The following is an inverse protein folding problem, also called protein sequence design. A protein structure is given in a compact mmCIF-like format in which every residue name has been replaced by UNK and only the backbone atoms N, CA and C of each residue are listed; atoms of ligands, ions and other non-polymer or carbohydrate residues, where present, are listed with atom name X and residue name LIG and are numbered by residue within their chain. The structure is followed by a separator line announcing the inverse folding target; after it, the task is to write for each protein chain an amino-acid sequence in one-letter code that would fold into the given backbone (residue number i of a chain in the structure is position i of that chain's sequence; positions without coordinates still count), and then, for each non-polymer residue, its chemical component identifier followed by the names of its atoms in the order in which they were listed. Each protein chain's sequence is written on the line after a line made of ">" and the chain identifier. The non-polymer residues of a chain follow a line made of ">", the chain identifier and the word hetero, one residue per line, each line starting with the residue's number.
data_IF_094668499064
#
_entry.id   IF_094668499064
#
_cell.length_a   1.000
_cell.length_b   1.000
_cell.length_c   1.000
_cell.angle_alpha   90.00
_cell.angle_beta   90.00
_cell.angle_gamma   90.00
#
_symmetry.space_group_name_H-M   'P 1'
#
loop_
_entity.id
_entity.type
_entity.pdbx_description
1 polymer ?
#
# COMPACT_ATOMS: atom_id res chain seq x y z
N UNK A 1 -39.85 -38.80 14.33
CA UNK A 1 -39.23 -37.68 13.26
C UNK A 1 -40.48 -36.86 12.55
N UNK A 2 -40.61 -35.45 12.64
CA UNK A 2 -41.75 -34.64 12.25
C UNK A 2 -41.28 -34.17 11.45
N UNK A 3 -41.80 -34.86 10.27
CA UNK A 3 -42.32 -34.48 8.79
C UNK A 3 -42.62 -33.15 8.24
N UNK A 4 -41.32 -32.48 8.02
CA UNK A 4 -41.61 -30.98 7.13
C UNK A 4 -42.43 -31.05 6.15
N UNK A 5 -43.30 -29.90 6.11
CA UNK A 5 -44.04 -29.55 5.62
C UNK A 5 -43.48 -29.70 3.96
N UNK A 6 -44.10 -29.84 2.84
CA UNK A 6 -43.26 -29.48 1.48
C UNK A 6 -43.28 -28.35 1.12
N UNK A 7 -44.01 -27.55 1.76
CA UNK A 7 -43.77 -25.79 1.43
C UNK A 7 -42.40 -25.56 2.57
N UNK A 8 -41.87 -26.08 3.83
CA UNK A 8 -41.08 -25.70 4.43
C UNK A 8 -39.69 -26.42 3.90
N UNK A 9 -40.24 -27.35 3.17
CA UNK A 9 -39.21 -27.87 2.15
C UNK A 9 -38.42 -27.18 1.13
N UNK A 10 -39.13 -26.44 0.43
CA UNK A 10 -39.30 -25.60 -0.55
C UNK A 10 -38.41 -23.87 -0.15
N UNK A 11 -39.13 -23.71 0.81
CA UNK A 11 -38.93 -22.35 1.30
C UNK A 11 -37.21 -22.90 2.10
N UNK A 12 -37.05 -23.43 2.66
CA UNK A 12 -35.21 -23.99 2.96
C UNK A 12 -34.74 -24.20 1.88
N UNK A 13 -34.91 -24.80 0.65
CA UNK A 13 -34.13 -24.89 -0.43
C UNK A 13 -34.15 -23.85 -0.99
N UNK A 14 -35.10 -22.93 -1.36
CA UNK A 14 -34.31 -21.25 -1.74
C UNK A 14 -34.18 -20.34 -0.73
N UNK A 15 -34.18 -20.48 0.31
CA UNK A 15 -33.26 -19.71 1.25
C UNK A 15 -31.98 -20.07 1.11
N UNK A 16 -31.29 -21.60 1.01
CA UNK A 16 -29.93 -21.75 1.22
C UNK A 16 -29.43 -21.74 -0.48
N UNK A 17 -30.10 -21.59 -1.28
CA UNK A 17 -29.78 -21.21 -2.34
C UNK A 17 -29.33 -19.70 -2.34
N UNK A 18 -29.91 -18.72 -2.21
CA UNK A 18 -30.09 -17.59 -1.96
C UNK A 18 -29.10 -17.13 -1.49
N UNK A 19 -28.65 -17.85 -0.20
CA UNK A 19 -27.33 -17.36 1.26
C UNK A 19 -26.30 -18.41 0.33
N UNK A 20 -26.99 -19.36 0.16
CA UNK A 20 -24.84 -19.56 -1.23
C UNK A 20 -25.12 -18.58 -2.12
N UNK A 21 -25.75 -17.75 -3.54
CA UNK A 21 -25.49 -17.12 -3.93
C UNK A 21 -24.49 -16.08 -3.44
N UNK A 22 -25.57 -15.20 -2.05
CA UNK A 22 -24.85 -14.21 -1.56
C UNK A 22 -23.66 -14.41 -1.57
N UNK A 23 -23.62 -15.61 -0.68
CA UNK A 23 -22.33 -15.80 0.20
C UNK A 23 -20.48 -15.90 -0.95
N UNK A 24 -20.94 -16.53 -2.12
CA UNK A 24 -20.32 -16.28 -3.67
C UNK A 24 -19.94 -14.79 -3.94
N UNK A 25 -21.31 -13.86 -4.18
CA UNK A 25 -20.89 -12.99 -4.30
C UNK A 25 -20.11 -12.10 -3.73
N UNK A 26 -20.58 -11.98 -2.33
CA UNK A 26 -20.12 -11.11 -1.30
C UNK A 26 -18.04 -11.45 -0.91
N UNK A 27 -18.16 -13.03 -1.46
CA UNK A 27 -16.25 -13.40 -1.08
C UNK A 27 -15.89 -12.45 -2.50
N UNK A 28 -16.33 -12.99 -3.93
CA UNK A 28 -15.71 -12.66 -5.33
C UNK A 28 -15.41 -11.19 -5.17
N UNK A 29 -16.70 -10.41 -4.60
CA UNK A 29 -16.30 -8.72 -4.26
C UNK A 29 -15.34 -8.60 -3.25
N UNK A 30 -15.27 -9.04 -2.28
CA UNK A 30 -13.80 -8.59 -1.57
C UNK A 30 -12.71 -9.23 -1.88
N UNK A 31 -12.89 -10.03 -2.79
CA UNK A 31 -11.27 -11.06 -3.25
C UNK A 31 -11.18 -9.74 -4.13
N UNK A 32 -12.27 -9.20 -5.72
CA UNK A 32 -11.68 -8.58 -6.41
C UNK A 32 -11.15 -6.98 -6.21
N UNK A 33 -12.01 -6.27 -5.24
CA UNK A 33 -11.69 -4.84 -4.74
C UNK A 33 -10.37 -4.86 -3.49
N UNK A 34 -10.07 -6.21 -2.49
CA UNK A 34 -8.46 -5.95 -2.57
C UNK A 34 -7.31 -5.91 -3.62
N UNK A 35 -7.56 -6.87 -4.68
CA UNK A 35 -7.11 -6.85 -5.54
C UNK A 35 -6.53 -5.61 -6.40
N UNK A 36 -8.08 -4.77 -6.90
CA UNK A 36 -8.30 -3.85 -7.15
C UNK A 36 -7.21 -2.52 -6.58
N UNK A 37 -7.75 -2.91 -5.05
CA UNK A 37 -7.15 -1.35 -4.41
C UNK A 37 -5.08 -1.55 -4.39
N UNK A 38 -4.66 -2.89 -4.22
CA UNK A 38 -3.50 -3.74 -3.86
C UNK A 38 -2.73 -2.66 -5.48
N UNK A 39 -3.32 -2.97 -6.44
CA UNK A 39 -3.03 -2.59 -7.61
C UNK A 39 -2.86 -0.85 -8.18
N UNK A 40 -3.94 -0.25 -8.02
CA UNK A 40 -3.99 1.29 -7.34
C UNK A 40 -2.71 1.96 -6.74
N UNK A 41 -2.27 1.18 -5.42
CA UNK A 41 -1.68 1.46 -4.45
C UNK A 41 -0.15 1.03 -5.17
N UNK A 42 0.40 0.18 -6.05
CA UNK A 42 1.44 -0.22 -6.60
C UNK A 42 1.52 0.90 -7.66
N UNK A 43 0.56 1.47 -8.39
CA UNK A 43 0.65 2.08 -9.46
C UNK A 43 0.94 3.80 -8.65
N UNK A 44 0.52 4.22 -7.39
CA UNK A 44 0.74 5.26 -7.14
C UNK A 44 1.96 5.49 -6.59
N UNK A 45 2.42 4.14 -6.24
CA UNK A 45 4.15 4.33 -5.53
C UNK A 45 5.67 4.10 -6.28
N UNK A 46 4.87 3.80 -7.64
CA UNK A 46 5.42 3.66 -8.93
C UNK A 46 5.69 4.92 -9.21
N UNK A 47 4.59 6.04 -9.71
CA UNK A 47 4.12 6.83 -10.63
C UNK A 47 4.99 7.95 -9.32
N UNK A 48 5.11 7.83 -8.02
CA UNK A 48 6.04 8.89 -7.10
C UNK A 48 7.38 8.29 -6.85
N UNK A 49 7.70 7.26 -6.88
CA UNK A 49 9.35 6.83 -7.22
C UNK A 49 9.69 7.51 -8.45
N UNK A 50 8.81 6.96 -9.48
CA UNK A 50 9.63 7.86 -10.71
C UNK A 50 10.11 9.51 -10.88
N UNK A 51 8.71 10.00 -10.18
CA UNK A 51 8.93 11.40 -10.17
C UNK A 51 9.92 11.74 -8.93
N UNK A 52 10.29 10.96 -7.55
CA UNK A 52 11.10 11.06 -6.77
C UNK A 52 12.19 11.72 -7.63
N UNK A 53 12.89 10.04 -8.72
CA UNK A 53 13.75 9.77 -9.31
C UNK A 53 13.99 10.98 -9.82
N UNK A 54 12.87 11.29 -10.55
CA UNK A 54 13.38 12.72 -11.71
C UNK A 54 14.15 14.01 -11.08
N UNK A 55 13.57 14.09 -9.87
CA UNK A 55 13.87 14.99 -8.93
C UNK A 55 15.44 14.49 -8.71
N UNK A 56 15.55 13.67 -7.91
CA UNK A 56 17.13 13.26 -7.69
C UNK A 56 18.23 13.03 -8.71
N UNK A 57 17.47 12.74 -9.77
CA UNK A 57 18.55 12.53 -10.84
C UNK A 57 19.00 13.86 -11.44
N UNK A 58 18.34 14.88 -11.30
CA UNK A 58 18.44 16.24 -11.78
C UNK A 58 19.34 16.76 -10.65
N UNK A 59 19.72 16.28 -9.74
CA UNK A 59 20.58 16.76 -8.38
C UNK A 59 21.92 16.28 -9.11
N UNK A 60 22.90 17.47 -9.10
CA UNK A 60 24.63 17.42 -9.08
C UNK A 60 24.91 17.59 -8.07
N UNK A 61 25.62 16.71 -7.72
CA UNK A 61 26.48 16.92 -5.49
C UNK A 61 25.33 17.23 -4.59
N UNK A 62 26.18 17.23 -3.82
CA UNK A 62 25.79 17.00 -2.48
C UNK A 62 24.63 18.27 -2.40
N UNK A 63 25.34 19.52 -2.38
CA UNK A 63 24.66 20.98 -2.86
C UNK A 63 23.57 21.21 -3.59
N UNK A 64 23.39 20.49 -4.43
CA UNK A 64 22.62 20.58 -5.55
C UNK A 64 21.65 19.67 -4.75
N UNK A 65 21.45 18.73 -3.77
CA UNK A 65 20.58 17.41 -3.21
C UNK A 65 19.47 18.06 -1.92
N UNK A 66 20.56 19.56 -1.60
CA UNK A 66 19.89 20.80 -0.51
C UNK A 66 18.59 21.35 -1.39
N UNK A 67 19.05 21.52 -2.63
CA UNK A 67 18.32 22.42 -3.60
C UNK A 67 17.03 21.78 -3.55
N UNK A 68 16.90 20.60 -4.23
CA UNK A 68 15.94 20.11 -4.40
C UNK A 68 15.03 19.06 -3.36
N UNK A 69 15.75 19.21 -2.10
CA UNK A 69 14.57 18.96 -1.23
C UNK A 69 13.69 19.19 -1.19
N UNK A 70 13.25 21.17 -1.04
CA UNK A 70 11.98 21.23 -1.14
C UNK A 70 11.04 20.95 -2.34
N UNK A 71 11.20 20.40 -3.31
CA UNK A 71 10.47 19.69 -4.56
C UNK A 71 10.18 18.64 -4.09
N UNK A 72 10.81 17.82 -3.64
CA UNK A 72 11.02 16.67 -3.11
C UNK A 72 9.86 16.88 -1.92
N UNK A 73 9.80 17.40 -1.02
CA UNK A 73 8.88 17.41 -0.10
C UNK A 73 7.59 18.39 -0.58
N UNK A 74 7.42 18.89 -1.29
CA UNK A 74 6.07 19.65 -1.89
C UNK A 74 5.62 18.33 -2.70
N UNK A 75 6.19 17.48 -3.33
CA UNK A 75 5.93 15.98 -4.10
C UNK A 75 5.20 15.19 -3.13
N UNK A 76 5.79 14.89 -2.09
CA UNK A 76 5.15 13.83 -1.15
C UNK A 76 4.03 14.56 -0.01
N UNK A 77 4.14 16.18 0.34
CA UNK A 77 2.96 16.53 1.17
C UNK A 77 1.88 16.87 -0.09
N UNK A 78 1.98 16.55 -1.24
CA UNK A 78 0.79 16.49 -2.07
C UNK A 78 -0.21 15.30 -1.78
N UNK A 79 0.17 14.42 -1.03
CA UNK A 79 -0.11 12.75 -0.43
C UNK A 79 -0.05 13.05 1.02
N UNK A 80 -1.28 12.93 2.08
CA UNK A 80 -1.43 12.98 3.27
C UNK A 80 -0.79 11.29 3.82
N UNK A 81 -1.18 10.76 2.73
CA UNK A 81 -1.12 9.06 3.35
C UNK A 81 0.30 8.80 2.56
N UNK A 82 1.32 9.70 2.33
CA UNK A 82 2.36 8.95 1.41
C UNK A 82 3.44 9.97 2.06
N UNK A 83 4.52 8.43 2.48
CA UNK A 83 5.82 9.10 2.86
C UNK A 83 7.11 8.71 2.46
N UNK A 84 8.15 9.32 2.49
CA UNK A 84 9.52 9.24 1.65
C UNK A 84 10.82 9.31 2.73
N UNK A 85 11.64 8.14 2.48
CA UNK A 85 13.00 8.18 3.05
C UNK A 85 14.16 8.08 2.16
N UNK A 86 14.98 9.00 2.09
CA UNK A 86 15.82 8.65 1.52
C UNK A 86 17.54 8.28 1.85
N UNK A 87 17.89 7.21 1.89
CA UNK A 87 19.54 6.97 2.25
C UNK A 87 20.57 6.64 1.36
N UNK A 88 21.63 7.53 2.32
CA UNK A 88 23.13 7.48 1.17
C UNK A 88 23.45 6.01 1.19
N UNK A 89 24.45 5.70 0.49
CA UNK A 89 25.13 4.01 -0.36
C UNK A 89 25.46 4.09 0.97
N UNK A 90 25.90 4.55 2.30
CA UNK A 90 26.62 4.33 3.59
C UNK A 90 25.32 3.79 4.87
N UNK A 91 23.87 4.29 4.20
CA UNK A 91 22.71 3.73 4.55
C UNK A 91 22.39 5.21 6.07
N UNK A 92 22.90 6.05 5.70
CA UNK A 92 22.87 7.54 6.49
C UNK A 92 21.35 7.86 5.44
N UNK A 93 21.08 8.70 6.56
CA UNK A 93 19.47 9.61 5.95
C UNK A 93 19.75 10.62 5.95
N UNK A 94 19.73 10.69 4.46
CA UNK A 94 19.87 12.20 3.89
C UNK A 94 18.35 12.68 3.82
N UNK A 95 17.70 12.53 3.88
CA UNK A 95 15.86 13.12 3.79
C UNK A 95 15.17 11.86 4.78
N UNK A 96 14.00 12.56 5.51
CA UNK A 96 13.16 11.98 5.91
C UNK A 96 12.00 12.90 6.40
N UNK A 97 10.72 12.31 5.31
CA UNK A 97 9.61 13.03 5.50
C UNK A 97 9.15 12.84 7.21
N UNK A 98 8.66 13.91 8.10
CA UNK A 98 8.20 13.64 9.15
C UNK A 98 7.00 13.00 9.43
N UNK A 99 6.13 12.33 8.84
CA UNK A 99 5.43 11.08 8.76
C UNK A 99 6.05 9.67 8.50
N UNK A 100 7.00 9.94 7.93
CA UNK A 100 8.03 8.36 7.63
C UNK A 100 8.13 7.76 8.55
N UNK A 101 7.12 6.11 9.24
CA UNK A 101 7.63 5.35 9.91
C UNK A 101 9.01 4.37 9.47
N UNK A 102 9.29 4.14 10.73
CA UNK A 102 10.40 2.93 10.33
C UNK A 102 10.42 2.10 9.68
N UNK A 103 10.99 1.68 8.61
CA UNK A 103 10.57 0.62 7.54
C UNK A 103 11.98 -0.58 8.46
N UNK A 104 10.78 -1.83 8.46
CA UNK A 104 12.04 -3.01 8.86
C UNK A 104 13.08 -3.24 8.18
N UNK A 105 14.23 -3.87 8.48
CA UNK A 105 15.52 -3.88 7.60
C UNK A 105 15.35 -4.67 6.66
N UNK A 106 14.53 -5.43 6.34
CA UNK A 106 14.32 -7.02 5.98
C UNK A 106 13.93 -6.28 4.22
N UNK A 107 12.91 -4.45 4.54
CA UNK A 107 12.14 -3.97 3.13
C UNK A 107 13.59 -2.98 2.95
N UNK A 108 14.38 -2.47 3.57
CA UNK A 108 15.53 -2.14 3.21
C UNK A 108 16.58 -2.03 2.27
N UNK A 109 16.75 -3.53 2.25
CA UNK A 109 17.65 -4.05 1.52
C UNK A 109 16.93 -4.84 0.34
N UNK A 110 16.07 -5.06 -0.10
CA UNK A 110 15.33 -5.30 -1.24
C UNK A 110 15.51 -4.56 -2.42
N UNK A 111 16.09 -4.69 -3.49
CA UNK A 111 16.57 -4.53 -4.46
C UNK A 111 15.07 -4.49 -5.88
N UNK A 112 14.49 -5.44 -5.45
CA UNK A 112 13.19 -5.23 -6.52
C UNK A 112 12.11 -4.34 -6.41
N UNK A 113 11.72 -3.35 -7.64
CA UNK A 113 10.07 -3.06 -7.77
C UNK A 113 9.44 -3.84 -6.84
N UNK A 114 9.28 -4.63 -5.85
CA UNK A 114 8.38 -5.24 -5.18
C UNK A 114 7.91 -4.02 -4.30
N UNK A 115 6.25 -4.47 -4.33
CA UNK A 115 5.30 -3.75 -3.43
C UNK A 115 5.12 -4.75 -1.96
N UNK A 116 6.24 -4.46 -0.85
CA UNK A 116 5.99 -4.90 0.48
C UNK A 116 4.99 -4.34 1.41
N UNK A 117 4.51 -5.21 2.31
CA UNK A 117 3.27 -5.15 3.03
C UNK A 117 4.20 -5.66 4.97
N UNK A 118 3.41 -4.32 5.66
CA UNK A 118 3.74 -4.55 6.94
C UNK A 118 2.70 -3.84 7.73
N UNK A 119 2.78 -4.24 8.99
CA UNK A 119 1.56 -3.94 9.85
C UNK A 119 2.83 -3.43 11.04
N UNK A 120 2.06 -2.13 11.46
CA UNK A 120 2.82 -1.77 13.14
C UNK A 120 1.99 -1.30 13.97
N UNK A 121 1.62 -1.82 14.77
CA UNK A 121 0.80 -1.56 15.43
C UNK A 121 -0.45 -1.69 15.20
N UNK A 122 -1.89 -0.91 14.64
CA UNK A 122 -2.89 -0.77 14.37
C UNK A 122 -3.04 -0.15 13.00
N UNK A 123 -1.46 0.07 12.48
CA UNK A 123 -1.74 1.08 11.25
C UNK A 123 -0.99 -0.33 9.83
N UNK A 124 -1.75 -0.07 9.07
CA UNK A 124 -0.84 -0.92 7.80
C UNK A 124 -0.54 0.06 6.45
N UNK A 125 0.98 -0.60 6.42
CA UNK A 125 1.65 0.16 5.33
C UNK A 125 1.84 -0.20 4.54
N UNK A 126 2.18 -0.13 3.15
CA UNK A 126 2.54 -0.42 1.87
C UNK A 126 3.96 0.24 1.47
N UNK A 127 4.83 -0.25 0.45
CA UNK A 127 5.90 0.35 0.47
C UNK A 127 6.81 -0.30 -0.79
N UNK A 128 7.42 0.84 -1.04
CA UNK A 128 8.58 0.03 -2.43
C UNK A 128 9.53 0.95 -2.21
N UNK A 129 11.06 0.06 -2.47
CA UNK A 129 12.31 0.65 -2.23
C UNK A 129 12.97 0.28 -3.66
N UNK A 130 13.66 1.52 -4.20
CA UNK A 130 14.66 1.41 -5.11
C UNK A 130 15.73 2.55 -5.11
N UNK A 131 17.36 1.51 -6.02
CA UNK A 131 18.17 2.68 -5.60
C UNK A 131 18.15 3.47 -7.05
N UNK A 132 18.71 4.54 -6.90
CA UNK A 132 18.57 6.05 -8.00
C UNK A 132 20.17 6.30 -8.18
N UNK A 133 20.56 5.81 -8.98
CA UNK A 133 22.01 6.31 -9.53
C UNK A 133 21.55 7.59 -9.70
N UNK A 134 22.58 8.69 -8.95
CA UNK A 134 22.66 10.04 -8.90
C UNK A 134 23.78 10.63 -10.28
N UNK A 135 23.44 11.46 -11.02
CA UNK A 135 24.33 12.09 -12.16
C UNK A 135 25.09 12.07 -11.57
N UNK A 136 26.68 11.95 -12.43
CA UNK A 136 28.22 12.01 -11.75
C UNK A 136 28.44 11.44 -10.25
N UNK A 137 27.65 10.80 -10.06
CA UNK A 137 28.00 9.91 -8.61
C UNK A 137 27.83 8.75 -8.47
N UNK A 138 29.07 8.28 -8.08
CA UNK A 138 29.26 6.60 -7.88
C UNK A 138 28.39 6.02 -7.10
N UNK A 139 27.82 7.09 -6.00
CA UNK A 139 26.83 6.75 -5.31
C UNK A 139 25.26 6.13 -5.44
N UNK A 140 25.14 5.29 -5.15
CA UNK A 140 23.81 4.65 -4.96
C UNK A 140 22.75 4.88 -3.81
N UNK A 141 21.44 5.74 -4.20
CA UNK A 141 20.89 6.38 -3.55
C UNK A 141 19.42 5.75 -3.45
N UNK A 142 19.09 5.21 -1.80
CA UNK A 142 18.07 4.06 -1.80
C UNK A 142 16.84 5.13 -1.36
N UNK A 143 15.99 5.05 -2.29
CA UNK A 143 14.74 5.92 -1.85
C UNK A 143 13.78 4.85 -1.10
N UNK A 144 13.08 5.05 -0.16
CA UNK A 144 11.73 4.62 0.37
C UNK A 144 10.49 5.15 0.54
N UNK A 145 9.44 4.83 -0.58
CA UNK A 145 8.28 5.49 -0.01
C UNK A 145 7.69 4.38 0.68
N UNK A 146 6.49 4.92 1.30
CA UNK A 146 5.95 4.19 2.38
C UNK A 146 4.46 4.70 2.21
N UNK A 147 3.03 3.67 2.30
CA UNK A 147 1.66 4.42 1.92
C UNK A 147 0.96 3.54 2.86
N UNK A 148 0.70 4.67 3.86
CA UNK A 148 -0.40 4.27 5.04
C UNK A 148 -1.68 3.96 4.24
N UNK A 149 -1.82 2.85 4.44
CA UNK A 149 -3.24 1.86 4.00
C UNK A 149 -4.52 1.66 4.71
N UNK A 150 -4.03 1.98 6.38
CA UNK A 150 -4.79 1.57 7.37
C UNK A 150 -5.90 2.01 7.08
N UNK A 151 -6.94 3.08 6.52
CA UNK A 151 -8.65 3.35 6.28
C UNK A 151 -8.75 2.56 5.17
N UNK A 152 -8.20 2.23 4.03
CA UNK A 152 -8.73 1.12 3.31
C UNK A 152 -8.68 -0.21 3.74
N UNK A 153 -8.18 -0.47 4.60
CA UNK A 153 -8.30 -1.87 5.44
C UNK A 153 -9.32 -1.83 6.61
N UNK A 154 -9.68 -0.95 7.22
CA UNK A 154 -10.45 -0.51 7.73
C UNK A 154 -11.61 -0.61 7.52
N UNK A 155 -12.34 -0.58 6.06
CA UNK A 155 -13.30 -0.20 5.30
C UNK A 155 -13.73 -1.20 5.18
N UNK A 156 -12.94 -2.35 4.73
CA UNK A 156 -13.19 -3.48 4.02
C UNK A 156 -13.36 -4.73 5.33
N UNK A 157 -12.74 -4.31 6.32
CA UNK A 157 -13.26 -5.21 7.67
C UNK A 157 -14.50 -5.23 7.89
N UNK A 158 -14.90 -3.71 8.05
CA UNK A 158 -16.11 -3.10 8.13
C UNK A 158 -17.28 -3.79 7.88
N UNK A 159 -16.97 -4.05 6.24
CA UNK A 159 -17.45 -4.21 5.34
C UNK A 159 -17.81 -5.63 5.78
N UNK A 160 -17.00 -6.40 5.76
CA UNK A 160 -17.07 -7.81 5.77
C UNK A 160 -18.12 -8.33 7.32
N UNK A 161 -17.54 -7.94 8.24
CA UNK A 161 -18.42 -7.88 9.30
C UNK A 161 -20.01 -7.53 9.10
N UNK A 162 -20.32 -6.55 8.46
CA UNK A 162 -21.89 -5.91 8.40
C UNK A 162 -22.24 -7.25 7.25
N UNK A 163 -21.53 -7.66 6.43
CA UNK A 163 -22.25 -9.06 5.16
C UNK A 163 -22.46 -10.05 6.58
N UNK A 164 -21.39 -10.46 7.52
CA UNK A 164 -21.60 -11.72 7.52
C UNK A 164 -22.73 -11.48 9.06
N UNK A 165 -22.60 -10.02 9.72
CA UNK A 165 -23.68 -10.26 10.89
C UNK A 165 -25.03 -10.07 9.95
N UNK A 166 -25.28 -9.46 8.39
CA UNK A 166 -26.85 -9.78 7.84
C UNK A 166 -26.79 -10.78 7.16
N UNK A 167 -26.15 -12.01 7.01
CA UNK A 167 -26.43 -13.20 6.44
C UNK A 167 -26.73 -14.04 8.32
#
# INVERSE_FOLDING_TARGET
>A
MKHLSLTARMSLMFMSAVIAVLTVAGLSFNMLSQHHFKMLDRQALVEKLESAKHILNNARGEASLSEELPQLRALLGAHQDLAATILASDGSVLFSDPRAVEVPERFRRENEQSMWEWQNGQHMYRGMTEQISVADQAELLTALLILDVTNHTHFFDTLQRWFWIGL
#
